data_IF_462981106477
#
_entry.id   IF_462981106477
#
_cell.length_a   1.000
_cell.length_b   1.000
_cell.length_c   1.000
_cell.angle_alpha   90.00
_cell.angle_beta   90.00
_cell.angle_gamma   90.00
#
_symmetry.space_group_name_H-M   'P 1'
#
loop_
_entity.id
_entity.type
_entity.pdbx_description
1 polymer ?
#
# COMPACT_ATOMS: atom_id res chain seq x y z
N UNK A 1 2.43 -17.94 21.08
CA UNK A 1 3.40 -17.62 19.82
C UNK A 1 4.52 -16.86 20.37
N UNK A 2 5.93 -17.49 20.32
CA UNK A 2 6.80 -16.84 20.37
C UNK A 2 7.27 -16.08 19.03
N UNK A 3 7.37 -14.62 19.73
CA UNK A 3 8.39 -13.49 18.36
C UNK A 3 9.56 -14.10 18.23
N UNK A 4 10.00 -14.56 17.05
CA UNK A 4 11.03 -14.46 17.03
C UNK A 4 11.61 -13.22 15.97
N UNK A 5 12.99 -13.18 16.69
CA UNK A 5 13.19 -11.86 15.58
C UNK A 5 14.08 -12.19 14.32
N UNK A 6 13.31 -11.82 13.52
CA UNK A 6 13.83 -12.29 11.79
C UNK A 6 14.97 -11.08 11.23
N UNK A 7 16.09 -11.39 10.89
CA UNK A 7 16.82 -10.19 10.11
C UNK A 7 16.29 -10.42 8.80
N UNK A 8 16.41 -9.74 8.24
CA UNK A 8 15.81 -9.54 6.64
C UNK A 8 17.10 -8.69 6.03
N UNK A 9 17.93 -9.45 5.10
CA UNK A 9 18.83 -9.23 4.12
C UNK A 9 18.47 -8.47 2.65
N UNK A 10 18.28 -7.44 2.57
CA UNK A 10 17.61 -6.89 1.35
C UNK A 10 18.59 -7.38 -0.09
N UNK A 11 18.52 -7.60 -0.94
CA UNK A 11 19.16 -8.16 -2.06
C UNK A 11 19.10 -7.27 -2.78
N UNK A 12 18.02 -6.62 -2.83
CA UNK A 12 17.62 -5.54 -3.86
C UNK A 12 16.75 -4.22 -3.04
N UNK A 13 17.44 -3.39 -3.63
CA UNK A 13 16.61 -2.27 -3.42
C UNK A 13 15.75 -1.39 -4.44
N UNK A 14 14.39 -0.98 -3.95
CA UNK A 14 13.57 -0.60 -5.10
C UNK A 14 12.64 0.75 -4.56
N UNK A 15 12.04 1.86 -4.83
CA UNK A 15 11.43 3.34 -4.38
C UNK A 15 10.29 2.91 -5.40
N UNK A 16 10.47 2.57 -6.43
CA UNK A 16 8.86 2.72 -7.13
C UNK A 16 8.32 1.38 -6.98
N UNK A 17 6.53 1.59 -6.20
CA UNK A 17 5.95 0.77 -6.33
C UNK A 17 5.72 -0.05 -7.39
N UNK A 18 5.29 0.18 -8.48
CA UNK A 18 5.33 -0.58 -9.68
C UNK A 18 6.39 -2.01 -9.89
N UNK A 19 7.75 -1.11 -9.74
CA UNK A 19 8.84 -2.21 -10.02
C UNK A 19 9.20 -3.28 -8.57
N UNK A 20 8.53 -3.00 -7.65
CA UNK A 20 8.53 -3.69 -6.12
C UNK A 20 7.58 -5.19 -6.82
N UNK A 21 6.61 -4.65 -7.94
CA UNK A 21 5.37 -5.81 -8.19
C UNK A 21 5.92 -7.02 -9.27
N UNK A 22 6.66 -6.19 -10.10
CA UNK A 22 7.37 -6.77 -11.42
C UNK A 22 8.48 -7.56 -10.95
N UNK A 23 9.29 -7.12 -9.54
CA UNK A 23 10.38 -8.02 -9.06
C UNK A 23 9.34 -9.33 -8.20
N UNK A 24 8.40 -9.38 -7.52
CA UNK A 24 7.25 -9.78 -6.48
C UNK A 24 7.04 -10.90 -7.71
N UNK A 25 6.23 -10.68 -9.46
CA UNK A 25 5.87 -11.64 -9.93
C UNK A 25 7.29 -11.86 -10.73
N UNK A 26 8.79 -11.73 -10.78
CA UNK A 26 9.65 -12.28 -11.19
C UNK A 26 10.25 -13.55 -10.44
N UNK A 27 9.12 -13.86 -8.98
CA UNK A 27 10.28 -14.57 -7.87
C UNK A 27 11.20 -13.55 -7.34
N UNK A 28 11.61 -12.92 -7.35
CA UNK A 28 13.07 -11.83 -7.21
C UNK A 28 12.63 -11.14 -5.15
N UNK A 29 11.37 -12.05 -4.44
CA UNK A 29 11.20 -11.33 -2.91
C UNK A 29 9.74 -11.39 -2.71
N UNK A 30 9.33 -10.82 -1.59
CA UNK A 30 7.85 -10.49 -1.71
C UNK A 30 7.26 -8.94 -1.00
N UNK A 31 6.20 -8.72 -1.79
CA UNK A 31 5.44 -7.72 -1.32
C UNK A 31 4.46 -7.66 -0.40
N UNK A 32 4.42 -6.45 0.38
CA UNK A 32 2.85 -6.14 1.51
C UNK A 32 2.27 -4.77 0.78
N UNK A 33 2.35 -4.28 -0.78
CA UNK A 33 1.66 -3.20 -0.89
C UNK A 33 0.69 -3.34 -1.48
N UNK A 34 -0.40 -2.45 -1.92
CA UNK A 34 -1.66 -2.23 -2.48
C UNK A 34 -2.12 -3.10 -4.33
N UNK A 35 -1.17 -2.71 -4.37
CA UNK A 35 -0.94 -3.10 -6.06
C UNK A 35 -0.98 -4.84 -6.42
N UNK A 36 -0.70 -5.75 -5.20
CA UNK A 36 -0.92 -6.85 -5.51
C UNK A 36 -2.51 -7.83 -5.42
N UNK A 37 -3.23 -6.69 -5.24
CA UNK A 37 -4.74 -7.19 -4.96
C UNK A 37 -4.94 -8.04 -6.12
N UNK A 38 -4.73 -7.57 -7.35
CA UNK A 38 -5.55 -8.63 -8.73
C UNK A 38 -4.67 -9.53 -9.15
N UNK A 39 -3.22 -9.45 -8.42
CA UNK A 39 -2.50 -10.71 -8.39
C UNK A 39 -2.82 -12.03 -7.85
N UNK A 40 -2.97 -11.75 -6.21
CA UNK A 40 -3.52 -12.70 -5.63
C UNK A 40 -5.33 -12.99 -5.65
N UNK A 41 -5.81 -12.29 -6.38
CA UNK A 41 -7.30 -12.57 -7.16
C UNK A 41 -7.17 -13.64 -8.27
N UNK A 42 -5.98 -13.62 -9.22
CA UNK A 42 -5.66 -14.31 -10.32
C UNK A 42 -4.76 -15.60 -9.53
N UNK A 43 -4.37 -15.89 -8.41
CA UNK A 43 -3.78 -16.63 -7.98
C UNK A 43 -1.85 -16.65 -9.02
N UNK A 44 -1.52 -15.69 -9.17
CA UNK A 44 -0.13 -15.08 -9.81
C UNK A 44 0.56 -14.95 -8.59
N UNK A 45 0.07 -14.47 -7.57
CA UNK A 45 0.62 -14.40 -6.24
C UNK A 45 -0.04 -15.20 -4.85
N UNK A 46 0.81 -15.15 -4.06
CA UNK A 46 0.26 -16.52 -2.79
C UNK A 46 1.00 -15.23 -1.57
N UNK A 47 -0.93 -15.91 -0.30
CA UNK A 47 -0.43 -14.83 0.64
C UNK A 47 0.44 -15.83 1.76
N UNK A 48 1.66 -15.50 2.29
CA UNK A 48 2.53 -15.91 2.80
C UNK A 48 2.46 -16.31 4.44
N UNK A 49 1.83 -14.76 4.93
CA UNK A 49 1.98 -14.48 6.27
C UNK A 49 0.18 -14.37 6.61
N UNK A 50 -0.56 -15.06 6.53
CA UNK A 50 -2.14 -14.75 6.56
C UNK A 50 -2.23 -13.81 7.92
N UNK A 51 -1.79 -14.52 9.01
CA UNK A 51 -2.27 -13.84 10.44
C UNK A 51 -1.39 -12.76 10.66
N UNK A 52 -0.32 -12.50 9.88
CA UNK A 52 0.17 -11.20 10.02
C UNK A 52 -0.14 -9.91 9.02
N UNK A 53 -0.12 -8.78 9.68
CA UNK A 53 -0.57 -7.57 8.88
C UNK A 53 0.30 -6.86 9.13
N UNK A 54 0.79 -5.81 7.93
CA UNK A 54 2.10 -4.29 8.53
C UNK A 54 0.99 -3.57 9.24
N UNK A 55 1.56 -2.90 9.92
CA UNK A 55 0.83 -1.64 11.03
C UNK A 55 -0.24 -1.13 9.87
N UNK A 56 -1.52 -0.61 10.19
CA UNK A 56 -2.23 0.23 9.53
C UNK A 56 -1.82 2.03 9.11
N UNK A 57 -1.51 2.06 7.93
CA UNK A 57 -1.36 3.07 7.57
C UNK A 57 -2.40 3.58 6.63
N UNK A 58 -3.16 5.30 6.59
CA UNK A 58 -4.01 6.25 5.87
C UNK A 58 -3.60 6.76 4.75
N UNK A 59 -4.19 7.11 3.88
CA UNK A 59 -3.98 8.00 2.41
C UNK A 59 -4.64 9.21 2.90
N UNK A 60 -3.76 10.17 3.31
CA UNK A 60 -4.20 11.38 3.49
C UNK A 60 -3.85 12.99 2.66
N UNK A 61 -5.10 13.55 2.36
CA UNK A 61 -5.04 14.66 2.02
C UNK A 61 -4.27 15.79 2.10
N UNK A 62 -3.67 16.20 1.86
CA UNK A 62 -2.26 17.67 2.44
C UNK A 62 -2.40 18.71 1.70
N UNK A 63 -2.54 19.34 2.51
CA UNK A 63 -2.51 21.11 1.59
C UNK A 63 -2.00 22.25 2.61
N UNK A 64 -1.44 23.11 2.60
CA UNK A 64 -0.65 24.83 3.86
C UNK A 64 -2.29 24.47 4.73
N UNK A 65 -1.57 25.22 5.97
CA UNK A 65 -2.64 25.61 7.06
C UNK A 65 -3.07 26.54 5.95
N UNK A 66 -4.22 26.99 6.03
CA UNK A 66 -4.81 28.12 5.66
C UNK A 66 -6.31 28.88 6.34
N UNK A 67 -6.32 29.96 6.82
CA UNK A 67 -7.39 30.54 7.27
C UNK A 67 -9.09 30.22 6.86
N UNK A 68 -9.11 30.10 5.03
CA UNK A 68 -10.18 29.64 4.52
C UNK A 68 -9.85 28.84 4.08
N UNK A 69 -10.21 27.62 3.39
CA UNK A 69 -10.46 26.58 2.31
C UNK A 69 -10.99 27.04 1.11
N UNK A 70 -10.39 27.28 0.01
CA UNK A 70 -11.67 27.24 -1.27
C UNK A 70 -12.54 26.22 -1.71
N UNK A 71 -13.65 26.85 -2.15
CA UNK A 71 -14.91 25.63 -2.13
C UNK A 71 -14.19 24.79 -3.02
N UNK A 72 -14.02 24.71 -3.91
CA UNK A 72 -13.39 23.43 -4.82
C UNK A 72 -12.40 22.90 -4.61
N UNK A 73 -11.52 22.90 -3.40
CA UNK A 73 -10.63 22.45 -2.96
C UNK A 73 -11.46 21.18 -1.62
N UNK A 74 -12.47 21.73 -1.59
CA UNK A 74 -12.65 20.92 0.03
C UNK A 74 -13.94 20.25 -1.15
N UNK A 75 -14.59 20.61 -2.21
CA UNK A 75 -15.39 19.50 -2.64
C UNK A 75 -14.10 18.63 -3.24
N UNK A 76 -13.22 18.86 -3.84
CA UNK A 76 -12.36 17.61 -4.47
C UNK A 76 -11.61 16.74 -3.59
N UNK A 77 -11.33 17.70 -2.29
CA UNK A 77 -11.38 16.38 -0.89
C UNK A 77 -12.46 15.89 -0.86
N UNK A 78 -13.17 15.93 -0.91
CA UNK A 78 -15.14 14.72 -0.36
C UNK A 78 -14.77 13.88 -1.91
N UNK A 79 -14.74 14.39 -3.05
CA UNK A 79 -14.54 13.53 -4.41
C UNK A 79 -13.45 12.58 -3.81
N UNK A 80 -12.21 12.93 -3.56
CA UNK A 80 -11.17 11.47 -3.15
C UNK A 80 -11.46 10.76 -1.68
N UNK A 81 -11.83 11.42 -0.72
CA UNK A 81 -12.52 10.68 0.15
C UNK A 81 -13.44 9.45 -0.09
N UNK A 82 -14.63 9.97 -0.62
CA UNK A 82 -15.62 9.18 -1.72
C UNK A 82 -14.91 7.80 -2.20
N UNK A 83 -13.74 8.34 -2.81
CA UNK A 83 -13.24 7.13 -3.89
C UNK A 83 -12.27 6.52 -3.09
N UNK A 84 -11.49 6.93 -2.23
CA UNK A 84 -10.80 5.64 -1.35
C UNK A 84 -11.78 4.56 -0.13
N UNK A 85 -12.70 5.24 -0.06
CA UNK A 85 -13.50 4.21 0.91
C UNK A 85 -14.57 3.31 -0.04
N UNK A 86 -13.93 3.17 -0.98
CA UNK A 86 -14.75 2.31 -2.56
C UNK A 86 -13.92 1.14 -2.63
N UNK A 87 -12.15 1.28 -2.18
CA UNK A 87 -11.57 0.32 -2.38
C UNK A 87 -11.27 -0.10 -1.18
N UNK A 88 -11.48 -0.18 -0.23
CA UNK A 88 -10.62 -1.16 1.16
C UNK A 88 -12.12 -2.16 0.78
#
# INVERSE_FOLDING_TARGET
MSRLPMRMQATIAIEATPAVLAAVRAGAGLSADFLVRDELASGRLVHILPEWRPPSGGIYTVYPAARFRPPKVTRFVEILVAAEREKD
#
